data_IF_113671912041
#
_entry.id   IF_113671912041
#
_cell.length_a   1.000
_cell.length_b   1.000
_cell.length_c   1.000
_cell.angle_alpha   90.00
_cell.angle_beta   90.00
_cell.angle_gamma   90.00
#
_symmetry.space_group_name_H-M   'P 1'
#
loop_
_entity.id
_entity.type
_entity.pdbx_description
1 polymer ?
#
# COMPACT_ATOMS: atom_id res chain seq x y z
N UNK A 1 -23.07 24.75 27.07
CA UNK A 1 -23.29 25.41 27.77
C UNK A 1 -24.75 24.59 28.76
N UNK A 2 -25.24 24.23 27.45
CA UNK A 2 -26.57 23.82 28.31
C UNK A 2 -26.57 22.46 29.78
N UNK A 3 -26.01 22.04 29.26
CA UNK A 3 -25.62 21.23 30.54
C UNK A 3 -25.74 21.93 31.96
N UNK A 4 -24.73 23.68 31.47
CA UNK A 4 -24.46 23.84 33.13
C UNK A 4 -25.86 24.85 33.41
N UNK A 5 -26.79 24.70 31.91
CA UNK A 5 -27.62 25.80 32.30
C UNK A 5 -28.90 24.75 33.28
N UNK A 6 -29.61 23.48 32.87
CA UNK A 6 -30.20 22.38 33.38
C UNK A 6 -29.42 22.20 34.82
N UNK A 7 -28.19 22.26 35.32
CA UNK A 7 -27.58 21.96 36.19
C UNK A 7 -28.50 22.93 37.27
N UNK A 8 -28.17 24.48 36.86
CA UNK A 8 -28.27 25.05 37.72
C UNK A 8 -29.60 25.80 37.95
N UNK A 9 -30.75 25.40 36.58
CA UNK A 9 -31.63 25.33 36.86
C UNK A 9 -32.32 24.40 37.86
N UNK A 10 -31.71 22.79 37.66
CA UNK A 10 -31.94 21.62 38.90
C UNK A 10 -31.97 22.41 40.33
N UNK A 11 -30.62 22.72 40.61
CA UNK A 11 -30.24 23.26 41.58
C UNK A 11 -31.46 24.26 42.28
N UNK A 12 -31.99 25.16 41.57
CA UNK A 12 -32.63 26.55 42.02
C UNK A 12 -34.18 25.70 42.10
N UNK A 13 -34.63 24.80 41.75
CA UNK A 13 -36.11 24.08 41.76
C UNK A 13 -36.09 23.13 42.99
N UNK A 14 -34.48 22.17 43.58
CA UNK A 14 -34.37 21.93 44.58
C UNK A 14 -34.59 22.35 45.44
N UNK A 15 -33.83 24.09 45.90
CA UNK A 15 -33.79 24.52 46.91
C UNK A 15 -35.02 25.40 47.21
N UNK A 16 -35.70 25.66 45.95
CA UNK A 16 -37.37 26.25 45.82
C UNK A 16 -38.23 24.94 46.97
N UNK A 17 -38.25 23.80 46.50
CA UNK A 17 -38.32 22.75 47.01
C UNK A 17 -38.22 22.61 48.69
N UNK A 18 -37.15 23.46 49.06
CA UNK A 18 -36.84 22.44 50.19
C UNK A 18 -37.06 23.82 51.18
N UNK A 19 -37.09 25.18 50.46
CA UNK A 19 -37.65 26.48 51.25
C UNK A 19 -39.61 25.96 51.16
N UNK A 20 -40.09 26.01 50.56
CA UNK A 20 -41.53 25.18 50.79
C UNK A 20 -41.33 24.54 51.33
N UNK A 21 -40.63 23.08 51.93
CA UNK A 21 -41.03 22.31 52.87
C UNK A 21 -40.80 22.98 54.33
N UNK A 22 -40.18 23.61 54.72
CA UNK A 22 -39.26 24.24 55.86
C UNK A 22 -40.73 25.05 56.05
N UNK A 23 -41.13 26.44 55.33
CA UNK A 23 -42.22 27.02 55.48
C UNK A 23 -43.56 26.19 55.99
N UNK A 24 -43.45 25.28 54.93
CA UNK A 24 -44.72 24.32 55.79
C UNK A 24 -44.87 23.59 57.04
N UNK A 25 -43.51 23.25 57.07
CA UNK A 25 -43.21 22.44 58.34
C UNK A 25 -43.14 23.66 59.74
N UNK A 26 -42.48 25.08 59.48
CA UNK A 26 -42.90 26.01 60.88
C UNK A 26 -44.68 26.11 60.56
N UNK A 27 -44.87 26.62 59.91
CA UNK A 27 -46.68 27.06 60.19
C UNK A 27 -47.14 25.92 60.78
N UNK A 28 -46.73 24.69 60.61
CA UNK A 28 -47.75 23.16 61.40
C UNK A 28 -47.52 23.72 62.87
N UNK A 29 -46.15 24.16 62.80
CA UNK A 29 -45.81 24.39 64.78
C UNK A 29 -46.59 25.26 64.89
N UNK A 30 -47.07 26.27 64.20
CA UNK A 30 -47.81 27.63 64.84
C UNK A 30 -49.48 27.61 65.66
N UNK A 31 -49.33 27.30 66.66
CA UNK A 31 -51.00 26.89 67.03
C UNK A 31 -51.92 28.52 66.51
N UNK A 32 -53.27 28.03 66.11
CA UNK A 32 -53.95 29.04 65.64
C UNK A 32 -53.87 29.86 64.11
N UNK A 33 -52.69 28.79 63.04
CA UNK A 33 -52.27 29.29 61.90
C UNK A 33 -53.39 29.17 61.05
N UNK A 34 -53.99 30.02 60.47
CA UNK A 34 -55.15 29.79 59.63
C UNK A 34 -54.77 29.88 57.93
N UNK A 35 -53.36 29.98 57.99
CA UNK A 35 -52.95 29.79 56.64
C UNK A 35 -52.89 28.53 55.84
N UNK A 36 -54.18 28.69 54.66
CA UNK A 36 -53.86 26.85 53.81
C UNK A 36 -52.83 26.57 53.28
N UNK A 37 -52.04 25.80 53.18
CA UNK A 37 -50.81 25.30 52.61
C UNK A 37 -51.04 24.92 50.65
N UNK A 38 -52.23 26.02 50.47
CA UNK A 38 -52.19 26.10 49.04
C UNK A 38 -51.75 27.47 48.61
N UNK A 39 -51.49 28.17 49.42
CA UNK A 39 -51.39 29.94 49.55
C UNK A 39 -49.81 29.85 49.49
N UNK A 40 -49.28 28.50 50.39
CA UNK A 40 -47.97 28.32 50.41
C UNK A 40 -47.10 28.29 48.97
N UNK A 41 -47.95 27.21 48.68
CA UNK A 41 -47.13 26.40 47.28
C UNK A 41 -47.80 27.53 45.96
N UNK A 42 -48.61 28.48 45.93
CA UNK A 42 -49.05 29.25 44.90
C UNK A 42 -47.98 30.11 45.19
N UNK A 43 -48.09 30.86 46.23
CA UNK A 43 -46.74 31.83 46.52
C UNK A 43 -45.32 31.29 46.16
N UNK A 44 -45.13 30.45 46.31
CA UNK A 44 -43.74 29.69 46.21
C UNK A 44 -43.59 29.14 44.43
N UNK A 45 -44.50 29.15 43.92
CA UNK A 45 -44.72 28.96 42.06
C UNK A 45 -44.41 30.49 41.44
N UNK A 46 -44.95 31.53 42.34
CA UNK A 46 -45.06 32.95 41.73
C UNK A 46 -43.28 33.60 41.47
N UNK A 47 -43.07 33.26 42.93
CA UNK A 47 -41.71 33.47 43.35
C UNK A 47 -40.65 32.69 42.86
N UNK A 48 -40.77 30.75 42.20
CA UNK A 48 -39.78 30.64 41.60
C UNK A 48 -40.22 30.78 39.95
N UNK A 49 -41.39 31.21 39.76
CA UNK A 49 -41.53 31.89 37.90
C UNK A 49 -41.17 33.70 38.11
N UNK A 50 -41.28 34.09 38.98
CA UNK A 50 -39.76 35.28 38.77
C UNK A 50 -38.41 34.94 39.33
N UNK A 51 -38.30 34.18 39.71
CA UNK A 51 -36.70 33.49 40.03
C UNK A 51 -36.06 33.12 38.74
N UNK A 52 -36.61 32.22 38.25
CA UNK A 52 -36.56 31.56 36.75
C UNK A 52 -36.18 32.39 35.86
N UNK A 53 -36.91 33.70 35.92
CA UNK A 53 -37.31 34.70 34.46
C UNK A 53 -35.69 35.80 34.64
N UNK A 54 -35.75 35.91 35.80
CA UNK A 54 -34.44 36.70 36.58
C UNK A 54 -33.06 35.75 36.35
N UNK A 55 -32.83 34.67 36.55
CA UNK A 55 -32.16 33.66 36.01
C UNK A 55 -31.44 33.30 34.85
N UNK A 56 -32.51 33.27 33.91
CA UNK A 56 -32.57 32.85 32.26
C UNK A 56 -31.95 34.57 32.03
N UNK A 57 -32.48 35.27 32.16
CA UNK A 57 -31.64 36.93 31.57
C UNK A 57 -30.36 37.13 32.27
N UNK A 58 -30.20 36.66 33.71
CA UNK A 58 -28.58 36.72 33.94
C UNK A 58 -27.64 35.34 33.23
N UNK A 59 -28.23 34.01 33.31
CA UNK A 59 -27.65 33.32 32.43
C UNK A 59 -27.33 33.50 31.06
N UNK A 60 -27.76 34.33 30.27
CA UNK A 60 -27.79 34.42 28.92
C UNK A 60 -27.05 35.30 29.01
N UNK A 61 -26.62 36.34 29.19
CA UNK A 61 -25.40 37.34 29.67
C UNK A 61 -24.21 36.50 29.81
N UNK A 62 -24.48 35.63 30.82
CA UNK A 62 -22.84 34.97 31.07
C UNK A 62 -22.48 34.21 30.35
N UNK A 63 -23.84 33.34 29.52
CA UNK A 63 -23.49 32.29 28.67
C UNK A 63 -22.50 33.22 27.23
N UNK A 64 -23.18 34.32 26.73
CA UNK A 64 -22.40 35.09 25.92
C UNK A 64 -21.28 35.54 26.39
N UNK A 65 -20.80 35.86 27.72
CA UNK A 65 -19.09 36.43 27.99
C UNK A 65 -18.87 35.13 27.86
N UNK A 66 -18.84 34.10 28.45
CA UNK A 66 -18.06 32.88 28.43
C UNK A 66 -17.79 32.32 27.23
N UNK A 67 -18.99 32.39 26.23
CA UNK A 67 -18.29 31.91 24.62
C UNK A 67 -17.54 33.20 24.47
N UNK A 68 -17.19 34.51 24.22
CA UNK A 68 -16.26 35.49 23.76
C UNK A 68 -15.22 35.59 24.70
N UNK A 69 -15.18 34.80 26.06
CA UNK A 69 -13.30 35.47 26.49
C UNK A 69 -13.40 33.89 26.74
N UNK A 70 -14.04 32.97 27.11
CA UNK A 70 -13.06 31.80 27.93
C UNK A 70 -13.35 30.72 26.85
N UNK A 71 -14.32 30.43 26.05
CA UNK A 71 -14.67 29.36 25.25
C UNK A 71 -14.74 29.66 23.75
N UNK A 72 -14.10 30.99 23.40
CA UNK A 72 -13.55 31.70 22.17
C UNK A 72 -12.54 31.40 21.66
N UNK A 73 -12.11 30.84 20.40
CA UNK A 73 -10.96 30.88 19.63
C UNK A 73 -10.40 31.88 19.47
N UNK A 74 -9.11 32.82 20.10
CA UNK A 74 -9.08 34.17 19.23
C UNK A 74 -8.65 34.14 17.38
N UNK A 75 -9.04 34.91 16.64
CA UNK A 75 -9.27 34.80 15.17
C UNK A 75 -7.57 34.93 14.90
N UNK A 76 -6.87 35.45 15.56
CA UNK A 76 -5.17 35.95 15.45
C UNK A 76 -4.66 34.65 16.24
N UNK A 77 -5.12 33.66 16.69
CA UNK A 77 -3.89 32.63 17.43
C UNK A 77 -4.35 31.34 16.62
N UNK A 78 -3.43 30.69 16.07
CA UNK A 78 -3.69 29.63 15.52
C UNK A 78 -3.30 28.40 16.62
N UNK A 79 -4.16 27.38 16.13
CA UNK A 79 -4.17 26.24 16.94
C UNK A 79 -2.71 25.36 16.52
N UNK A 80 -2.35 25.22 17.80
CA UNK A 80 -1.03 23.84 17.60
C UNK A 80 -1.40 22.77 16.44
N UNK A 81 -2.46 22.29 16.09
CA UNK A 81 -2.99 21.33 15.13
C UNK A 81 -2.80 22.14 13.87
N UNK A 82 -2.84 23.12 13.72
CA UNK A 82 -3.28 24.24 12.48
C UNK A 82 -2.00 24.45 11.84
N UNK A 83 -1.28 24.44 12.64
CA UNK A 83 0.53 25.11 12.89
C UNK A 83 0.78 24.88 11.00
N UNK A 84 0.54 23.46 10.69
CA UNK A 84 1.12 22.85 9.54
C UNK A 84 0.72 23.30 8.48
N UNK A 85 -0.30 24.28 8.88
CA UNK A 85 -1.41 25.01 7.20
C UNK A 85 -0.82 26.06 7.27
N UNK A 86 -0.68 27.05 8.49
CA UNK A 86 0.40 28.45 8.32
C UNK A 86 1.92 27.75 7.77
N UNK A 87 2.56 26.65 8.41
CA UNK A 87 3.81 26.74 7.80
C UNK A 87 4.41 26.20 6.23
N UNK A 88 3.59 25.59 5.96
CA UNK A 88 3.33 24.91 4.69
C UNK A 88 1.34 25.29 3.99
N UNK A 89 1.17 26.31 3.63
CA UNK A 89 0.27 27.10 2.85
C UNK A 89 0.13 26.47 1.36
N UNK A 90 -0.36 25.02 1.47
CA UNK A 90 -0.71 24.45 0.13
C UNK A 90 -2.00 25.19 -0.29
N UNK A 91 -1.77 25.81 -1.75
CA UNK A 91 -2.67 26.37 -2.60
C UNK A 91 -3.70 24.97 -3.06
N UNK A 92 -4.85 25.39 -3.52
CA UNK A 92 -5.21 23.75 -4.62
C UNK A 92 -4.58 23.32 -5.71
N UNK A 93 -3.89 24.52 -6.12
CA UNK A 93 -3.51 24.95 -7.77
C UNK A 93 -2.14 23.96 -7.82
N UNK A 94 -1.48 24.33 -6.14
CA UNK A 94 0.01 23.80 -5.89
C UNK A 94 0.04 22.22 -5.56
N UNK A 95 -1.06 21.91 -5.40
CA UNK A 95 -1.76 20.82 -4.49
C UNK A 95 -1.95 19.51 -6.15
N UNK A 96 -2.71 20.06 -6.95
CA UNK A 96 -2.86 19.06 -8.04
C UNK A 96 -1.77 18.30 -9.08
N UNK A 97 -0.71 19.73 -8.94
CA UNK A 97 0.44 18.55 -9.86
C UNK A 97 1.09 17.53 -8.79
N UNK A 98 1.09 17.79 -7.18
CA UNK A 98 1.26 17.26 -6.47
C UNK A 98 0.68 15.16 -6.64
N UNK A 99 -0.54 15.80 -6.65
CA UNK A 99 -1.58 14.41 -7.10
C UNK A 99 -1.16 13.85 -8.79
N UNK A 100 -0.79 14.44 -9.36
CA UNK A 100 -0.67 14.20 -10.91
C UNK A 100 0.65 13.28 -10.74
N UNK A 101 1.58 13.82 -10.07
CA UNK A 101 3.39 13.57 -9.86
C UNK A 101 3.18 11.86 -9.05
N UNK A 102 2.62 12.35 -8.03
CA UNK A 102 2.36 10.86 -7.28
C UNK A 102 1.55 9.66 -8.29
N UNK A 103 0.44 9.98 -8.76
CA UNK A 103 -0.17 9.12 -9.42
C UNK A 103 0.85 8.19 -10.87
N UNK A 104 1.55 9.36 -11.60
CA UNK A 104 2.45 9.28 -12.43
C UNK A 104 4.04 8.44 -11.94
N UNK A 105 4.19 8.73 -11.10
CA UNK A 105 5.66 7.36 -10.27
C UNK A 105 4.87 6.67 -9.60
N UNK A 106 3.63 6.32 -9.41
CA UNK A 106 3.07 5.08 -8.87
C UNK A 106 3.05 4.25 -10.22
N UNK A 107 2.72 4.57 -11.54
CA UNK A 107 2.55 4.08 -12.48
C UNK A 107 3.58 3.42 -12.84
N UNK A 108 4.86 4.44 -12.80
CA UNK A 108 6.16 4.26 -13.33
C UNK A 108 6.66 2.58 -13.04
N UNK A 109 6.48 3.03 -11.07
CA UNK A 109 6.70 2.05 -10.33
C UNK A 109 6.48 0.52 -10.78
N UNK A 110 5.11 0.48 -11.22
CA UNK A 110 4.57 -0.58 -11.44
C UNK A 110 5.03 -0.88 -12.85
N UNK A 111 5.34 -0.46 -13.73
CA UNK A 111 5.73 -0.58 -14.85
C UNK A 111 7.01 -1.48 -14.40
N UNK A 112 8.30 -0.71 -13.59
CA UNK A 112 9.35 -1.02 -13.57
C UNK A 112 9.45 -2.11 -12.82
N UNK A 113 8.43 -2.93 -12.05
CA UNK A 113 8.52 -3.96 -11.46
C UNK A 113 8.23 -4.63 -12.35
N UNK A 114 7.26 -4.42 -13.31
CA UNK A 114 6.89 -5.39 -14.12
C UNK A 114 7.94 -5.86 -15.12
N UNK A 115 8.72 -5.01 -15.61
CA UNK A 115 9.99 -5.28 -16.46
C UNK A 115 10.76 -5.85 -15.56
N UNK A 116 11.23 -5.79 -14.38
CA UNK A 116 12.16 -6.72 -13.54
C UNK A 116 11.67 -7.99 -13.53
N UNK A 117 10.43 -8.22 -13.73
CA UNK A 117 10.19 -9.74 -13.55
C UNK A 117 10.05 -10.47 -14.96
N UNK A 118 9.61 -9.36 -16.07
CA UNK A 118 9.93 -9.77 -17.42
C UNK A 118 11.32 -10.26 -17.59
N UNK A 119 12.13 -9.50 -17.40
CA UNK A 119 14.16 -9.78 -17.24
C UNK A 119 14.21 -10.59 -16.50
N UNK A 120 13.73 -10.94 -15.45
CA UNK A 120 14.50 -12.36 -14.56
C UNK A 120 14.03 -13.76 -15.27
N UNK A 121 12.67 -13.50 -16.21
CA UNK A 121 11.79 -14.27 -16.69
C UNK A 121 12.95 -14.73 -17.71
N UNK A 122 13.19 -14.13 -18.52
CA UNK A 122 14.11 -14.07 -19.56
C UNK A 122 15.42 -14.74 -19.18
N UNK A 123 15.77 -14.17 -18.31
CA UNK A 123 17.40 -14.35 -17.76
C UNK A 123 17.28 -15.88 -17.40
N UNK A 124 16.69 -16.67 -16.79
CA UNK A 124 16.03 -18.29 -16.60
C UNK A 124 16.21 -18.71 -17.60
N UNK A 125 15.53 -18.22 -18.88
CA UNK A 125 14.87 -19.18 -20.07
C UNK A 125 16.77 -19.03 -20.96
N UNK A 126 17.60 -17.73 -20.77
CA UNK A 126 18.60 -17.78 -21.25
C UNK A 126 19.50 -18.86 -20.80
N UNK A 127 19.38 -19.25 -19.35
CA UNK A 127 20.51 -20.14 -18.51
C UNK A 127 19.88 -21.48 -19.29
N UNK A 128 18.75 -21.64 -19.59
CA UNK A 128 18.26 -23.29 -19.84
C UNK A 128 18.92 -23.26 -21.35
N UNK A 129 18.92 -22.53 -22.43
CA UNK A 129 19.60 -22.44 -23.93
C UNK A 129 21.20 -22.86 -23.53
N UNK A 130 21.17 -22.05 -22.46
CA UNK A 130 22.75 -22.02 -22.23
C UNK A 130 23.47 -23.48 -22.38
N UNK A 131 22.78 -24.00 -21.44
CA UNK A 131 22.87 -25.29 -20.92
C UNK A 131 22.40 -26.29 -21.42
N UNK A 132 21.54 -26.22 -22.64
CA UNK A 132 21.51 -27.03 -23.48
C UNK A 132 22.39 -26.85 -24.71
N UNK A 133 23.07 -25.29 -24.81
CA UNK A 133 24.58 -25.48 -25.96
C UNK A 133 25.46 -25.86 -25.46
N UNK A 134 25.92 -26.06 -24.26
CA UNK A 134 26.88 -26.38 -23.24
C UNK A 134 27.03 -28.05 -23.47
N UNK A 135 25.53 -28.58 -22.91
CA UNK A 135 25.28 -30.26 -23.14
C UNK A 135 26.17 -30.49 -25.05
N UNK A 136 25.59 -29.81 -25.76
CA UNK A 136 25.88 -30.12 -27.53
C UNK A 136 27.53 -30.43 -27.60
N UNK A 137 27.85 -28.63 -26.87
CA UNK A 137 29.37 -28.64 -26.70
C UNK A 137 30.09 -30.06 -26.04
N UNK A 138 29.60 -30.27 -25.37
CA UNK A 138 30.18 -31.69 -24.46
C UNK A 138 30.03 -32.91 -25.17
N UNK A 139 28.79 -32.92 -26.26
CA UNK A 139 28.24 -34.28 -26.80
C UNK A 139 29.84 -34.41 -28.17
N UNK A 140 29.70 -33.23 -28.81
CA UNK A 140 31.45 -33.03 -29.72
C UNK A 140 32.58 -33.19 -29.31
N UNK A 141 32.68 -32.45 -27.64
CA UNK A 141 34.05 -32.82 -27.45
C UNK A 141 33.78 -34.59 -26.88
N UNK A 142 33.05 -35.16 -26.69
CA UNK A 142 32.94 -36.56 -26.27
C UNK A 142 32.65 -37.64 -27.70
N UNK A 143 32.41 -36.80 -28.85
CA UNK A 143 32.74 -37.83 -29.85
C UNK A 143 33.98 -37.72 -30.64
N UNK A 144 34.56 -36.42 -30.54
CA UNK A 144 35.55 -36.30 -30.60
C UNK A 144 36.97 -37.11 -29.93
N UNK A 145 36.87 -37.36 -28.49
CA UNK A 145 37.19 -38.29 -27.81
C UNK A 145 37.00 -39.60 -28.20
N UNK A 146 36.13 -39.99 -28.58
CA UNK A 146 36.10 -42.09 -29.08
C UNK A 146 36.76 -41.73 -30.40
N UNK A 147 36.82 -41.01 -31.30
CA UNK A 147 37.45 -41.01 -32.89
C UNK A 147 38.86 -40.76 -32.15
N UNK A 148 39.55 -40.21 -31.65
CA UNK A 148 40.95 -40.33 -31.01
C UNK A 148 41.21 -41.41 -30.59
N UNK A 149 40.41 -42.37 -29.82
CA UNK A 149 40.71 -43.39 -28.76
C UNK A 149 40.65 -44.44 -29.66
N UNK A 150 40.00 -44.53 -30.93
CA UNK A 150 39.66 -45.52 -31.83
C UNK A 150 41.11 -45.42 -33.20
N UNK A 151 41.82 -44.33 -33.02
CA UNK A 151 42.96 -43.94 -34.07
C UNK A 151 42.75 -43.06 -35.22
N UNK A 152 40.81 -42.40 -35.13
CA UNK A 152 40.57 -41.67 -36.43
C UNK A 152 40.27 -40.35 -35.92
N UNK A 153 41.39 -39.74 -35.53
CA UNK A 153 41.19 -38.86 -34.61
C UNK A 153 40.76 -36.96 -35.70
N UNK A 154 40.66 -37.26 -37.04
CA UNK A 154 41.02 -36.01 -37.85
C UNK A 154 40.09 -37.01 -39.21
N UNK A 155 38.18 -37.31 -38.84
CA UNK A 155 38.21 -37.57 -40.06
C UNK A 155 38.25 -37.51 -41.90
N UNK A 156 38.37 -35.97 -41.71
CA UNK A 156 38.84 -35.33 -42.61
C UNK A 156 39.79 -36.08 -43.81
N UNK A 157 41.05 -35.90 -42.53
CA UNK A 157 42.57 -36.51 -42.92
C UNK A 157 42.28 -37.67 -43.08
N UNK A 158 41.45 -38.61 -42.59
CA UNK A 158 41.67 -40.18 -42.13
C UNK A 158 41.20 -40.66 -44.12
N UNK A 159 39.88 -40.21 -44.24
CA UNK A 159 39.01 -40.32 -45.20
C UNK A 159 39.80 -39.33 -46.92
N UNK A 160 40.48 -38.71 -46.58
CA UNK A 160 41.52 -37.79 -47.57
C UNK A 160 42.40 -39.00 -47.79
N UNK A 161 43.54 -39.57 -47.00
CA UNK A 161 43.95 -40.86 -47.30
C UNK A 161 43.73 -41.95 -47.70
N UNK A 162 42.30 -42.62 -47.72
CA UNK A 162 41.65 -43.11 -48.01
C UNK A 162 41.38 -43.16 -49.10
N UNK A 163 40.47 -42.45 -50.10
CA UNK A 163 40.46 -41.89 -51.17
C UNK A 163 41.73 -41.87 -51.80
N UNK A 164 43.09 -41.27 -51.61
CA UNK A 164 43.75 -41.31 -52.09
C UNK A 164 44.84 -42.51 -52.00
N UNK A 165 44.71 -43.60 -51.36
CA UNK A 165 45.42 -44.78 -51.79
C UNK A 165 44.08 -45.71 -52.37
N UNK A 166 42.95 -45.51 -52.35
CA UNK A 166 42.07 -45.98 -52.84
C UNK A 166 42.42 -46.07 -54.31
N UNK A 167 42.44 -44.55 -55.01
CA UNK A 167 43.17 -43.98 -56.30
C UNK A 167 44.21 -45.00 -56.22
N UNK A 168 45.36 -44.77 -55.68
CA UNK A 168 46.79 -45.85 -56.21
C UNK A 168 46.34 -47.29 -56.34
N UNK A 169 45.28 -47.50 -55.23
CA UNK A 169 45.65 -49.08 -55.24
C UNK A 169 44.21 -49.35 -56.98
N UNK A 170 43.64 -48.30 -57.24
CA UNK A 170 42.59 -48.58 -58.33
C UNK A 170 43.76 -48.21 -60.30
N UNK A 171 44.65 -47.81 -59.61
CA UNK A 171 45.62 -47.17 -60.99
C UNK A 171 46.87 -48.40 -60.70
N UNK A 172 46.92 -49.06 -59.82
CA UNK A 172 47.75 -50.39 -59.71
C UNK A 172 47.09 -51.48 -60.47
N UNK A 173 46.08 -51.87 -59.86
CA UNK A 173 45.42 -53.01 -60.24
C UNK A 173 44.83 -52.54 -61.79
N UNK A 174 44.34 -51.88 -62.48
CA UNK A 174 44.41 -51.41 -63.64
C UNK A 174 45.56 -51.61 -64.51
N UNK A 175 47.11 -51.47 -63.86
CA UNK A 175 48.13 -51.41 -64.66
C UNK A 175 48.53 -52.63 -64.71
N UNK A 176 48.11 -54.24 -63.71
CA UNK A 176 48.04 -55.01 -63.26
C UNK A 176 47.28 -55.84 -64.51
N UNK A 177 46.05 -55.45 -64.28
CA UNK A 177 45.03 -56.11 -65.97
C UNK A 177 45.46 -55.60 -67.30
N UNK A 178 46.18 -54.25 -66.94
CA UNK A 178 46.84 -54.23 -68.33
C UNK A 178 48.28 -54.97 -69.09
N UNK A 179 48.76 -55.70 -67.58
CA UNK A 179 49.96 -55.96 -67.81
C UNK A 179 49.79 -57.75 -68.22
N UNK A 180 48.63 -58.06 -67.31
CA UNK A 180 47.88 -59.88 -67.46
C UNK A 180 47.54 -59.67 -68.82
N UNK A 181 47.00 -58.42 -69.67
CA UNK A 181 46.52 -58.74 -70.97
C UNK A 181 47.34 -58.53 -72.02
N UNK A 182 48.45 -59.42 -72.56
CA UNK A 182 48.50 -59.85 -73.88
C UNK A 182 50.14 -60.45 -74.24
N UNK A 183 50.46 -61.49 -74.72
CA UNK A 183 49.95 -62.03 -75.60
C UNK A 183 49.84 -63.96 -75.41
N UNK A 184 48.34 -63.97 -75.86
CA UNK A 184 48.14 -65.91 -76.21
C UNK A 184 48.78 -65.76 -77.34
N UNK A 185 50.09 -66.39 -77.90
CA UNK A 185 50.65 -66.62 -79.42
C UNK A 185 49.35 -67.93 -79.57
N UNK A 186 49.29 -67.34 -80.49
CA UNK A 186 48.55 -68.69 -81.88
C UNK A 186 49.27 -69.68 -81.76
N UNK A 187 49.27 -70.95 -81.84
CA UNK A 187 49.62 -72.14 -82.89
C UNK A 187 48.82 -72.88 -82.61
N UNK A 188 48.63 -73.67 -84.31
CA UNK A 188 48.21 -74.79 -84.73
C UNK A 188 46.24 -75.28 -84.10
#
# INVERSE_FOLDING_TARGET
MLRLYIAFQDYLFEVMLVVESVILRKLDSVPNSKIPPLHVRKNTEKFLLFMKKCFDQLFSKMEEVLFQLVLGIPKNALLPEDKVHEQYPYSKEEFQPLQVEIEELQKQYKAEVSAEQKLLAELEEQKIVQTELEKILQWFDGLENVCREHGTSNFKESFAFLTQSSKKLQDVLEEVEKKNNFPKSSSN
#
